data_IF_878574768842
#
_entry.id   IF_878574768842
#
_cell.length_a   1.000
_cell.length_b   1.000
_cell.length_c   1.000
_cell.angle_alpha   90.00
_cell.angle_beta   90.00
_cell.angle_gamma   90.00
#
_symmetry.space_group_name_H-M   'P 1'
#
loop_
_entity.id
_entity.type
_entity.pdbx_description
1 polymer ?
#
# COMPACT_ATOMS: atom_id res chain seq x y z
N UNK A 1 -9.27 24.13 -4.86
CA UNK A 1 -9.73 22.65 -5.37
C UNK A 1 -8.68 22.57 -6.51
N UNK A 2 -8.64 20.68 -6.53
CA UNK A 2 -7.50 20.53 -8.02
C UNK A 2 -9.01 19.13 -8.54
N UNK A 3 -8.42 19.69 -9.95
CA UNK A 3 -9.41 19.57 -11.20
C UNK A 3 -8.03 17.72 -11.49
N UNK A 4 -9.20 16.47 -11.83
CA UNK A 4 -8.14 16.09 -12.84
C UNK A 4 -8.66 16.00 -13.97
N UNK A 5 -8.00 16.31 -14.90
CA UNK A 5 -7.63 15.99 -16.29
C UNK A 5 -7.51 14.80 -16.77
N UNK A 6 -6.77 13.72 -16.32
CA UNK A 6 -6.20 12.62 -16.66
C UNK A 6 -6.30 11.83 -14.89
N UNK A 7 -7.02 10.33 -15.31
CA UNK A 7 -7.07 9.87 -13.76
C UNK A 7 -5.99 9.35 -13.56
N UNK A 8 -5.16 8.54 -14.41
CA UNK A 8 -4.03 7.64 -14.71
C UNK A 8 -4.42 6.21 -14.37
N UNK A 9 -3.83 5.45 -13.72
CA UNK A 9 -4.32 3.99 -14.08
C UNK A 9 -5.41 3.70 -13.14
N UNK A 10 -4.61 4.13 -11.29
CA UNK A 10 -5.35 4.01 -10.65
C UNK A 10 -5.10 5.05 -9.34
N UNK A 11 -5.81 6.15 -9.46
CA UNK A 11 -5.37 6.94 -8.56
C UNK A 11 -7.13 7.06 -7.42
N UNK A 12 -6.52 7.26 -6.13
CA UNK A 12 -7.91 7.31 -4.77
C UNK A 12 -7.11 8.15 -3.76
N UNK A 13 -7.85 8.85 -3.40
CA UNK A 13 -7.95 9.56 -1.89
C UNK A 13 -7.79 8.45 -0.93
N UNK A 14 -6.56 8.77 0.13
CA UNK A 14 -6.09 7.59 0.85
C UNK A 14 -5.60 8.53 2.25
N UNK A 15 -5.75 8.03 3.12
CA UNK A 15 -5.45 8.07 4.51
C UNK A 15 -4.64 7.61 4.93
N UNK A 16 -4.77 7.27 6.58
CA UNK A 16 -3.86 5.99 7.39
C UNK A 16 -5.17 4.92 7.47
N UNK A 17 -6.21 4.94 7.10
CA UNK A 17 -7.03 3.93 7.31
C UNK A 17 -8.61 4.07 8.17
N UNK A 18 -9.07 3.29 8.24
CA UNK A 18 -10.51 2.96 8.88
C UNK A 18 -10.50 1.35 9.84
N UNK A 19 -9.53 1.58 10.83
CA UNK A 19 -9.62 0.54 12.10
C UNK A 19 -10.92 0.81 12.78
N UNK A 20 -10.74 -0.87 13.61
CA UNK A 20 -11.90 -1.09 14.21
C UNK A 20 -13.04 -1.89 13.69
N UNK A 21 -13.59 -2.17 12.22
CA UNK A 21 -14.54 -2.54 11.59
C UNK A 21 -14.37 -3.71 10.86
N UNK A 22 -13.18 -4.40 10.83
CA UNK A 22 -12.47 -5.68 10.14
C UNK A 22 -13.00 -6.94 10.34
N UNK A 23 -13.77 -7.18 11.57
CA UNK A 23 -15.10 -8.23 11.98
C UNK A 23 -15.79 -7.91 11.61
N UNK A 24 -16.26 -6.82 10.99
CA UNK A 24 -17.39 -6.81 10.23
C UNK A 24 -17.39 -6.70 8.70
N UNK A 25 -16.11 -7.43 8.38
CA UNK A 25 -15.97 -7.17 6.92
C UNK A 25 -15.49 -6.29 5.78
N UNK A 26 -15.06 -5.27 6.91
CA UNK A 26 -14.60 -3.62 6.54
C UNK A 26 -13.08 -3.62 6.58
N UNK A 27 -12.37 -3.84 5.82
CA UNK A 27 -10.76 -3.76 5.97
C UNK A 27 -10.52 -2.03 6.07
N UNK A 28 -9.37 -1.77 6.90
CA UNK A 28 -8.68 -0.83 6.97
C UNK A 28 -8.80 0.21 6.13
N UNK A 29 -8.24 -0.59 4.64
CA UNK A 29 -7.88 0.42 3.55
C UNK A 29 -6.57 1.43 3.95
N UNK A 30 -6.53 2.84 3.71
CA UNK A 30 -5.26 3.60 3.86
C UNK A 30 -4.22 3.64 2.77
N UNK A 31 -3.52 4.17 2.40
CA UNK A 31 -1.95 4.38 1.66
C UNK A 31 -1.64 2.91 1.64
N UNK A 32 -0.95 2.07 0.71
CA UNK A 32 -0.45 0.89 0.94
C UNK A 32 0.95 1.22 1.17
N UNK A 33 1.40 1.88 1.32
CA UNK A 33 2.78 2.49 1.94
C UNK A 33 2.51 3.87 2.56
N UNK A 34 2.50 3.80 3.99
CA UNK A 34 2.29 4.57 5.27
C UNK A 34 2.97 5.68 5.29
N UNK A 35 4.47 4.95 5.12
CA UNK A 35 5.57 6.04 5.07
C UNK A 35 5.22 7.42 4.31
N UNK A 36 5.31 6.83 2.94
CA UNK A 36 5.16 7.78 1.70
C UNK A 36 4.44 8.68 1.93
N UNK A 37 3.29 8.25 2.12
CA UNK A 37 1.88 9.29 2.26
C UNK A 37 2.27 10.29 3.55
N UNK A 38 3.13 9.96 5.26
CA UNK A 38 2.77 10.48 6.05
C UNK A 38 4.19 11.52 5.61
N UNK A 39 5.16 11.11 5.10
CA UNK A 39 6.21 11.76 4.39
C UNK A 39 5.92 13.15 3.30
N UNK A 40 5.29 12.98 2.61
CA UNK A 40 4.81 13.54 1.95
C UNK A 40 3.53 15.18 2.78
N UNK A 41 3.01 14.56 3.41
CA UNK A 41 1.98 15.12 4.77
C UNK A 41 2.69 16.39 5.47
N UNK A 42 4.18 16.02 6.40
CA UNK A 42 4.98 16.39 6.72
C UNK A 42 5.74 17.98 6.10
N UNK A 43 5.98 17.08 4.64
CA UNK A 43 6.20 18.30 4.30
C UNK A 43 5.43 19.69 3.72
N UNK A 44 4.36 19.66 3.76
CA UNK A 44 3.32 20.64 3.20
C UNK A 44 2.97 21.10 4.44
N UNK A 45 3.21 20.35 5.85
CA UNK A 45 3.09 21.22 7.60
C UNK A 45 1.49 20.70 7.64
N UNK A 46 1.40 19.22 6.71
CA UNK A 46 -0.22 18.62 7.44
C UNK A 46 0.48 17.03 8.91
N UNK A 47 -0.84 16.98 9.66
CA UNK A 47 -0.51 15.81 10.27
C UNK A 47 -0.38 14.38 9.54
N UNK A 48 0.26 13.35 9.65
CA UNK A 48 0.88 12.43 8.83
C UNK A 48 0.02 11.58 8.15
N UNK A 49 -1.50 11.85 9.21
CA UNK A 49 -2.60 11.02 8.67
C UNK A 49 -3.15 11.96 7.92
N UNK A 50 -3.24 13.16 7.44
CA UNK A 50 -3.95 13.80 6.53
C UNK A 50 -4.22 13.21 5.06
N UNK A 51 -5.88 13.33 4.39
CA UNK A 51 -5.89 12.65 2.96
C UNK A 51 -5.06 13.25 2.27
N UNK A 52 -4.46 12.26 1.28
CA UNK A 52 -3.85 12.52 0.00
C UNK A 52 -4.18 11.79 -0.94
N UNK A 53 -3.37 11.62 -2.13
CA UNK A 53 -3.56 10.84 -3.21
C UNK A 53 -2.73 9.81 -3.42
N UNK A 54 -2.83 8.53 -3.51
CA UNK A 54 -2.16 7.39 -3.77
C UNK A 54 -2.30 7.37 -5.16
N UNK A 55 -1.54 7.44 -6.03
CA UNK A 55 -1.36 7.11 -7.65
C UNK A 55 -0.39 6.30 -7.73
N UNK A 56 -0.95 5.16 -8.72
CA UNK A 56 -0.48 3.67 -8.78
C UNK A 56 0.01 3.93 -10.32
N UNK A 57 1.24 3.38 -10.71
CA UNK A 57 2.01 2.70 -11.69
C UNK A 57 1.98 4.06 -12.98
N UNK A 58 0.93 4.40 -13.29
CA UNK A 58 0.73 5.95 -14.25
C UNK A 58 -0.27 6.70 -13.82
N UNK A 59 0.99 8.02 -12.99
CA UNK A 59 0.09 9.36 -12.26
C UNK A 59 -1.14 10.36 -13.23
N UNK A 60 -1.94 10.53 -12.60
CA UNK A 60 -2.87 11.46 -12.92
C UNK A 60 -2.32 12.81 -13.97
N UNK A 61 -3.01 13.64 -14.71
CA UNK A 61 -2.81 15.11 -14.88
C UNK A 61 -3.61 15.95 -13.91
N UNK A 62 -3.36 16.64 -13.45
CA UNK A 62 -3.94 17.35 -11.89
C UNK A 62 -4.14 19.07 -12.43
N UNK A 63 -5.32 19.46 -12.62
CA UNK A 63 -5.02 21.10 -12.90
C UNK A 63 -4.99 21.83 -11.28
N UNK A 64 -4.82 22.44 -10.99
CA UNK A 64 -4.67 23.45 -9.36
C UNK A 64 -5.69 24.65 -10.00
N UNK A 65 -6.11 24.32 -9.36
CA UNK A 65 -7.59 25.67 -9.78
C UNK A 65 -7.57 26.96 -8.30
N UNK A 66 -6.76 26.62 -7.71
CA UNK A 66 -6.06 27.84 -6.42
C UNK A 66 -4.92 27.92 -6.35
N UNK A 67 -3.55 28.67 -5.55
CA UNK A 67 -2.75 28.46 -5.41
C UNK A 67 -2.53 27.85 -4.15
N UNK A 68 -1.27 26.62 -3.92
CA UNK A 68 -1.30 25.26 -3.44
C UNK A 68 -0.02 24.74 -2.75
N UNK A 69 0.59 24.48 -1.43
CA UNK A 69 1.78 24.28 -1.22
C UNK A 69 1.39 22.35 -1.57
N UNK A 70 2.64 21.85 -2.37
CA UNK A 70 2.21 20.52 -2.65
C UNK A 70 3.73 19.65 -2.28
N UNK A 71 3.83 18.46 -2.20
CA UNK A 71 4.50 17.42 -1.72
C UNK A 71 4.68 16.13 -2.75
N UNK A 72 5.77 15.31 -3.06
CA UNK A 72 5.59 13.92 -3.38
C UNK A 72 6.16 13.11 -2.74
N UNK A 73 5.85 11.79 -2.84
CA UNK A 73 6.71 10.88 -1.93
C UNK A 73 6.66 9.30 -2.45
N UNK A 74 7.12 8.43 -2.36
CA UNK A 74 7.23 7.07 -3.16
C UNK A 74 7.95 6.95 -3.73
N UNK A 75 6.81 6.31 -5.27
CA UNK A 75 7.90 5.95 -6.05
C UNK A 75 8.31 6.80 -7.22
N UNK A 76 9.64 6.52 -7.60
CA UNK A 76 10.17 7.51 -8.83
C UNK A 76 9.35 7.80 -10.27
N UNK A 77 8.07 8.54 -9.67
CA UNK A 77 7.44 8.88 -11.03
C UNK A 77 7.74 10.44 -11.42
N UNK A 78 8.95 10.73 -12.09
CA UNK A 78 9.11 12.00 -12.35
C UNK A 78 8.20 12.90 -12.11
N UNK A 79 7.96 14.44 -11.83
CA UNK A 79 6.48 15.12 -11.71
C UNK A 79 7.26 16.34 -12.51
N UNK A 80 5.82 16.26 -13.31
CA UNK A 80 6.42 18.13 -14.02
C UNK A 80 4.89 18.75 -13.76
N UNK A 81 5.53 20.24 -13.66
CA UNK A 81 4.61 21.53 -13.17
C UNK A 81 4.70 21.89 -14.79
N UNK A 82 3.73 22.50 -15.24
CA UNK A 82 3.58 23.11 -16.51
C UNK A 82 4.69 22.79 -17.35
N UNK A 83 5.54 21.36 -17.55
CA UNK A 83 6.61 20.88 -18.16
C UNK A 83 8.17 21.04 -17.60
N UNK A 84 8.20 21.73 -16.36
CA UNK A 84 9.17 21.85 -16.00
C UNK A 84 9.40 20.84 -14.36
N UNK A 85 10.30 20.37 -14.47
CA UNK A 85 10.82 18.98 -13.64
C UNK A 85 10.70 20.10 -12.22
N UNK A 86 9.92 18.84 -10.84
CA UNK A 86 10.02 19.68 -9.55
C UNK A 86 10.27 18.02 -9.09
N UNK A 87 11.27 18.75 -7.77
CA UNK A 87 11.72 17.65 -7.23
C UNK A 87 11.03 16.65 -6.08
N UNK A 88 10.84 15.63 -6.50
CA UNK A 88 9.88 14.34 -5.37
C UNK A 88 11.00 14.63 -3.89
N UNK A 89 10.21 14.43 -3.12
CA UNK A 89 10.38 14.38 -2.00
C UNK A 89 10.56 16.03 -0.75
N UNK A 90 10.31 16.74 -1.81
CA UNK A 90 10.24 18.24 -1.31
C UNK A 90 9.00 19.09 -1.59
N UNK A 91 8.79 19.87 -1.29
CA UNK A 91 7.41 20.78 -1.25
C UNK A 91 7.75 21.91 -1.92
N UNK A 92 7.02 21.95 -3.12
CA UNK A 92 6.69 22.87 -4.26
C UNK A 92 5.77 23.92 -4.07
N UNK A 93 5.42 25.48 -4.83
CA UNK A 93 4.34 26.31 -5.29
C UNK A 93 4.01 25.30 -6.44
N UNK A 94 2.48 25.49 -6.34
CA UNK A 94 1.65 25.40 -7.50
C UNK A 94 0.83 26.99 -7.31
N UNK A 95 0.49 27.61 -8.55
CA UNK A 95 -0.29 28.45 -8.59
C UNK A 95 -1.59 27.90 -9.45
N UNK A 96 -2.72 28.87 -9.02
CA UNK A 96 -4.09 28.68 -9.60
C UNK A 96 -3.34 28.74 -11.53
N UNK A 97 -4.15 27.78 -12.12
CA UNK A 97 -4.44 26.74 -13.26
C UNK A 97 -3.11 26.22 -13.90
N UNK A 98 -2.04 26.20 -12.91
CA UNK A 98 -0.64 25.52 -13.27
C UNK A 98 -1.67 23.95 -12.99
N UNK A 99 -0.75 22.74 -14.54
CA UNK A 99 -1.19 21.51 -13.95
C UNK A 99 0.29 20.56 -14.36
N UNK A 100 0.03 19.92 -12.70
CA UNK A 100 0.92 18.64 -12.45
C UNK A 100 0.86 17.36 -13.47
N UNK A 101 1.66 16.60 -14.00
CA UNK A 101 1.59 15.56 -14.66
C UNK A 101 2.72 14.96 -14.05
N UNK A 102 2.74 13.11 -14.46
CA UNK A 102 4.04 12.25 -14.14
C UNK A 102 4.63 11.61 -15.23
N UNK A 103 5.59 11.34 -15.65
CA UNK A 103 5.95 10.54 -16.55
C UNK A 103 5.83 9.32 -15.30
N UNK A 104 6.40 8.13 -16.04
CA UNK A 104 6.13 6.63 -15.79
C UNK A 104 7.01 6.34 -14.66
N UNK A 105 7.27 5.50 -13.86
CA UNK A 105 8.17 5.44 -12.74
C UNK A 105 9.87 4.99 -13.29
N UNK A 106 10.57 5.13 -12.57
CA UNK A 106 11.48 4.34 -12.90
C UNK A 106 11.89 3.64 -11.18
N UNK A 107 11.26 3.38 -10.62
CA UNK A 107 11.15 2.35 -9.55
C UNK A 107 10.02 2.82 -8.82
N UNK A 108 9.84 1.90 -7.70
CA UNK A 108 8.26 1.55 -6.88
C UNK A 108 7.01 1.75 -8.06
N UNK A 109 6.10 1.59 -7.04
CA UNK A 109 4.34 1.33 -8.05
C UNK A 109 3.67 2.31 -7.49
N UNK A 110 3.83 2.84 -6.11
CA UNK A 110 2.87 4.28 -6.02
C UNK A 110 3.60 5.37 -5.61
N UNK A 111 3.08 6.52 -5.78
CA UNK A 111 3.32 7.80 -5.70
C UNK A 111 2.30 8.68 -4.91
N UNK A 112 2.57 9.24 -3.94
CA UNK A 112 1.67 10.22 -2.77
C UNK A 112 1.88 11.28 -3.06
N UNK A 113 0.56 11.96 -3.54
CA UNK A 113 0.69 13.46 -3.22
C UNK A 113 -0.24 14.13 -2.05
N UNK A 114 0.64 15.00 -1.15
CA UNK A 114 -0.08 15.69 -0.72
C UNK A 114 -0.03 17.11 -0.61
N UNK A 115 -1.14 17.86 -0.36
CA UNK A 115 -1.36 19.30 -0.57
C UNK A 115 -1.88 20.07 0.92
N UNK A 116 -1.17 21.01 1.14
CA UNK A 116 -1.23 21.78 2.42
C UNK A 116 -2.76 21.78 2.65
N UNK A 117 -2.91 21.62 4.07
CA UNK A 117 -4.57 21.70 4.31
C UNK A 117 -5.51 20.44 4.13
N UNK A 118 -4.70 19.22 2.98
CA UNK A 118 -4.62 17.91 2.95
C UNK A 118 -6.25 18.04 1.65
N UNK A 119 -6.53 16.32 1.41
CA UNK A 119 -8.03 16.29 0.41
C UNK A 119 -8.79 16.16 1.28
N UNK A 120 -9.97 17.11 1.18
CA UNK A 120 -11.52 17.28 2.06
C UNK A 120 -12.41 16.77 1.79
N UNK A 121 -12.13 15.46 1.67
CA UNK A 121 -13.56 14.63 1.35
C UNK A 121 -14.32 14.19 2.58
N UNK A 122 -15.36 13.80 2.74
CA UNK A 122 -16.09 13.06 4.22
C UNK A 122 -15.50 12.57 4.70
N UNK A 123 -15.31 11.92 5.95
CA UNK A 123 -15.33 10.89 6.52
C UNK A 123 -16.22 9.45 6.74
N UNK A 124 -16.14 8.95 6.34
CA UNK A 124 -16.69 7.09 6.57
C UNK A 124 -16.25 6.33 7.24
N UNK A 125 -16.80 6.33 8.14
CA UNK A 125 -16.39 4.96 9.61
C UNK A 125 -14.82 5.70 10.14
N UNK A 126 -14.81 6.86 10.52
CA UNK A 126 -13.68 7.74 10.82
C UNK A 126 -12.36 8.31 9.91
N UNK A 127 -12.37 7.52 8.72
CA UNK A 127 -11.59 7.97 7.52
C UNK A 127 -11.94 8.37 6.38
N UNK A 128 -10.95 8.88 5.16
CA UNK A 128 -11.04 9.56 4.33
C UNK A 128 -10.29 8.20 2.95
N UNK A 129 -10.16 7.23 3.59
CA UNK A 129 -9.48 6.30 2.52
C UNK A 129 -10.55 5.92 1.49
N UNK A 130 -10.42 5.66 0.12
CA UNK A 130 -11.28 5.09 -0.14
C UNK A 130 -11.23 3.12 -0.10
N UNK A 131 -12.26 2.75 -0.13
CA UNK A 131 -12.35 1.33 -0.34
C UNK A 131 -13.19 0.86 -1.65
N UNK A 132 -12.71 0.46 -2.64
CA UNK A 132 -13.28 0.56 -4.17
C UNK A 132 -14.65 -0.56 -3.98
N UNK A 133 -13.93 -1.72 -3.91
CA UNK A 133 -14.53 -2.91 -3.74
C UNK A 133 -16.21 -2.66 -2.84
N UNK A 134 -16.28 -2.26 -2.05
CA UNK A 134 -17.49 -1.59 -1.09
C UNK A 134 -17.70 -0.30 -1.15
N UNK A 135 -17.35 0.86 -2.55
CA UNK A 135 -17.41 1.78 -2.85
C UNK A 135 -17.91 2.64 -1.49
N UNK A 136 -16.40 2.78 -0.76
CA UNK A 136 -16.69 3.64 0.46
C UNK A 136 -15.16 4.28 0.63
N UNK A 137 -16.30 5.49 0.95
CA UNK A 137 -14.93 6.82 1.39
C UNK A 137 -14.08 7.15 0.11
N UNK A 138 -13.37 8.17 0.93
CA UNK A 138 -12.73 8.74 -0.12
C UNK A 138 -13.35 10.15 -1.11
N UNK A 139 -12.93 10.07 -2.38
CA UNK A 139 -13.69 10.21 -3.51
C UNK A 139 -15.11 9.79 -4.24
N UNK A 140 -16.35 9.72 -3.69
CA UNK A 140 -17.39 9.02 -3.66
C UNK A 140 -17.57 7.18 -4.07
N UNK A 141 -16.49 6.89 -3.16
CA UNK A 141 -16.22 5.38 -2.68
C UNK A 141 -15.29 4.63 -4.20
N UNK A 142 -14.93 5.26 -5.00
CA UNK A 142 -14.43 5.19 -5.98
C UNK A 142 -12.91 5.52 -6.55
N UNK A 143 -12.37 5.05 -7.51
CA UNK A 143 -10.99 5.85 -8.03
C UNK A 143 -11.22 6.95 -8.66
N UNK A 144 -10.38 7.66 -9.02
CA UNK A 144 -11.13 9.24 -9.61
C UNK A 144 -10.90 9.02 -10.63
N UNK A 145 -11.72 9.99 -11.61
CA UNK A 145 -12.16 9.97 -12.93
C UNK A 145 -11.67 11.27 -13.51
N UNK A 146 -12.05 11.82 -15.15
CA UNK A 146 -11.75 12.45 -15.84
C UNK A 146 -12.68 13.65 -15.20
N UNK A 147 -12.32 14.72 -15.19
CA UNK A 147 -13.37 16.16 -14.73
C UNK A 147 -13.97 16.02 -13.06
N UNK A 148 -13.19 15.08 -12.27
CA UNK A 148 -13.36 15.40 -10.79
C UNK A 148 -12.90 16.02 -10.41
N UNK A 149 -13.20 17.27 -9.47
CA UNK A 149 -12.96 18.39 -8.60
C UNK A 149 -12.91 17.76 -7.09
N UNK A 150 -11.59 18.14 -6.69
CA UNK A 150 -11.36 17.56 -5.21
C UNK A 150 -11.22 19.09 -4.62
N UNK A 151 -12.07 19.29 -3.09
CA UNK A 151 -11.98 19.85 -2.27
C UNK A 151 -10.38 19.89 -1.41
N UNK A 152 -9.66 20.96 -1.23
CA UNK A 152 -8.68 21.21 -0.56
C UNK A 152 -9.11 21.70 0.81
N UNK A 153 -8.80 21.03 2.39
CA UNK A 153 -8.83 22.13 3.16
C UNK A 153 -7.78 23.25 3.39
N UNK A 154 -8.69 23.59 4.53
CA UNK A 154 -7.43 25.00 5.23
C UNK A 154 -5.91 24.48 5.42
N UNK A 155 -4.83 25.02 4.82
CA UNK A 155 -3.68 24.79 5.45
C UNK A 155 -2.99 25.37 6.84
N UNK A 156 -2.45 24.69 7.83
CA UNK A 156 -2.13 25.41 9.32
C UNK A 156 -1.17 26.67 8.97
N UNK A 157 -0.39 26.27 7.87
CA UNK A 157 0.61 27.75 7.75
C UNK A 157 2.04 27.17 7.85
N UNK A 158 2.08 25.96 8.37
CA UNK A 158 3.37 25.55 8.87
C UNK A 158 4.32 24.87 7.90
N UNK A 159 3.63 24.77 6.66
CA UNK A 159 3.91 23.94 5.62
C UNK A 159 5.13 25.29 4.77
N UNK A 160 6.31 25.19 4.33
CA UNK A 160 6.71 26.00 3.89
C UNK A 160 7.45 25.19 2.25
N UNK A 161 7.82 26.46 1.14
CA UNK A 161 8.10 25.79 -0.08
C UNK A 161 9.82 25.42 0.26
N UNK A 162 10.53 24.52 -0.52
CA UNK A 162 11.59 24.04 -0.20
C UNK A 162 11.91 23.06 0.87
N UNK A 163 10.84 22.96 1.82
CA UNK A 163 10.99 22.03 2.84
C UNK A 163 11.07 20.24 2.23
N UNK A 164 12.37 19.61 2.12
CA UNK A 164 12.56 18.42 1.78
C UNK A 164 13.00 17.33 2.88
N UNK A 165 12.69 16.15 2.76
CA UNK A 165 13.18 14.88 3.34
C UNK A 165 14.47 14.93 3.27
N UNK A 166 15.21 14.84 5.05
CA UNK A 166 16.36 14.30 4.41
C UNK A 166 16.88 13.27 4.16
N UNK A 167 18.47 12.97 4.06
CA UNK A 167 18.55 12.12 3.09
C UNK A 167 18.84 10.71 3.63
N UNK A 168 18.95 10.73 5.10
CA UNK A 168 18.95 9.67 6.25
C UNK A 168 17.01 9.09 6.09
N UNK A 169 16.45 9.76 5.53
CA UNK A 169 15.08 9.58 6.06
C UNK A 169 14.31 8.83 4.75
N UNK A 170 15.04 9.26 3.79
CA UNK A 170 14.40 9.06 2.13
C UNK A 170 14.87 7.19 1.92
N UNK A 171 13.78 6.66 1.71
CA UNK A 171 13.24 5.09 1.60
C UNK A 171 13.63 4.42 0.18
N UNK A 172 15.05 3.72 0.00
CA UNK A 172 14.88 3.23 -1.46
C UNK A 172 14.36 2.35 -2.41
N UNK A 173 13.18 2.50 -3.05
CA UNK A 173 12.39 1.54 -4.16
C UNK A 173 13.09 0.99 -5.26
N UNK A 174 12.18 -0.13 -5.63
CA UNK A 174 13.07 -0.73 -6.49
C UNK A 174 14.24 -1.75 -6.09
N UNK A 175 14.81 -3.30 -6.91
CA UNK A 175 15.43 -4.01 -6.84
C UNK A 175 15.31 -5.50 -6.26
N UNK A 176 15.66 -6.26 -5.68
CA UNK A 176 15.12 -7.38 -5.20
C UNK A 176 14.63 -7.20 -3.83
N UNK A 177 12.96 -7.45 -3.23
CA UNK A 177 12.98 -7.14 -1.77
C UNK A 177 12.94 -8.78 -0.56
N UNK A 178 13.80 -8.22 0.21
CA UNK A 178 13.36 -8.87 1.59
C UNK A 178 12.15 -8.53 2.46
N UNK A 179 11.33 -9.37 2.45
CA UNK A 179 10.01 -9.33 3.52
C UNK A 179 10.04 -10.48 4.83
N UNK A 180 10.11 -9.68 5.73
CA UNK A 180 9.90 -10.74 7.35
C UNK A 180 8.60 -10.74 7.41
N UNK A 181 8.79 -12.01 8.12
CA UNK A 181 7.32 -12.95 7.50
C UNK A 181 7.12 -13.66 9.48
N UNK A 182 6.37 -13.47 10.36
CA UNK A 182 6.27 -14.12 11.76
C UNK A 182 5.66 -15.71 11.14
N UNK A 183 6.31 -16.71 11.22
CA UNK A 183 5.14 -18.15 10.44
C UNK A 183 4.07 -18.71 11.14
N UNK A 184 3.41 -18.50 10.86
CA UNK A 184 1.53 -19.06 11.64
C UNK A 184 1.70 -20.30 11.92
N UNK A 185 0.57 -20.57 12.69
CA UNK A 185 0.02 -22.29 12.54
C UNK A 185 0.31 -22.96 11.63
N UNK A 186 -0.32 -22.76 10.39
CA UNK A 186 -1.09 -23.36 9.23
C UNK A 186 0.96 -23.52 8.67
N UNK A 187 1.90 -23.02 9.30
CA UNK A 187 3.35 -23.44 8.65
C UNK A 187 3.92 -25.21 9.28
N UNK A 188 3.15 -24.84 10.05
CA UNK A 188 3.25 -26.51 10.87
C UNK A 188 2.63 -27.44 9.64
N UNK A 189 1.86 -26.97 9.44
CA UNK A 189 1.07 -28.21 7.86
C UNK A 189 2.06 -27.84 6.78
N UNK A 190 2.78 -27.85 6.42
CA UNK A 190 3.71 -27.65 5.29
C UNK A 190 4.84 -28.73 5.65
N UNK A 191 4.91 -29.38 4.25
CA UNK A 191 6.38 -30.43 5.05
C UNK A 191 7.02 -30.01 4.99
N UNK A 192 8.64 -30.53 5.44
CA UNK A 192 9.66 -30.01 5.48
C UNK A 192 10.67 -29.41 4.58
N UNK A 193 10.15 -29.49 3.46
CA UNK A 193 10.84 -29.73 1.94
C UNK A 193 10.18 -28.17 1.67
N UNK A 194 8.92 -28.22 1.97
CA UNK A 194 8.22 -26.73 1.50
C UNK A 194 8.51 -25.52 2.42
N UNK A 195 8.58 -26.02 4.09
CA UNK A 195 9.31 -25.40 4.89
C UNK A 195 10.12 -24.63 4.49
N UNK A 196 11.75 -25.53 3.65
CA UNK A 196 12.74 -25.11 3.28
C UNK A 196 13.04 -24.13 2.03
N UNK A 197 12.00 -24.67 1.32
CA UNK A 197 11.92 -23.84 -0.21
C UNK A 197 11.07 -22.62 -0.10
N UNK A 198 10.44 -22.68 0.86
CA UNK A 198 9.61 -20.95 0.96
C UNK A 198 10.45 -19.42 1.28
N UNK A 199 11.52 -19.93 2.09
CA UNK A 199 12.54 -19.15 2.39
C UNK A 199 13.80 -19.41 1.81
N UNK A 200 13.68 -20.26 1.01
CA UNK A 200 15.57 -20.35 0.35
C UNK A 200 15.05 -19.68 -1.43
N UNK A 201 13.94 -20.07 -2.03
CA UNK A 201 13.64 -19.70 -3.31
C UNK A 201 13.60 -18.23 -3.63
N UNK A 202 13.97 -17.54 -4.36
CA UNK A 202 13.02 -16.42 -4.75
C UNK A 202 11.71 -16.51 -5.38
N UNK A 203 10.58 -15.31 -4.97
CA UNK A 203 9.53 -15.26 -5.61
C UNK A 203 9.19 -13.99 -6.04
N UNK A 204 8.38 -14.00 -7.30
CA UNK A 204 8.19 -12.99 -8.46
C UNK A 204 6.78 -12.19 -7.96
N UNK A 205 6.27 -10.99 -8.51
CA UNK A 205 5.16 -10.09 -7.88
C UNK A 205 4.52 -10.71 -9.43
N UNK A 206 3.45 -11.46 -9.26
CA UNK A 206 2.63 -11.12 -10.39
C UNK A 206 1.75 -9.99 -10.89
N UNK A 207 0.95 -10.02 -12.02
CA UNK A 207 0.53 -9.25 -12.94
C UNK A 207 -0.94 -8.53 -11.99
N UNK A 208 -1.25 -9.88 -11.46
CA UNK A 208 -2.66 -9.53 -10.44
C UNK A 208 -2.68 -8.73 -9.06
N UNK A 209 -1.49 -8.07 -9.09
CA UNK A 209 -0.98 -7.70 -7.63
C UNK A 209 -2.01 -6.59 -7.52
N UNK A 210 -2.56 -5.99 -6.72
CA UNK A 210 -3.88 -4.94 -6.48
C UNK A 210 -3.53 -4.46 -5.05
N UNK A 211 -4.85 -3.76 -4.55
CA UNK A 211 -4.61 -3.54 -3.03
C UNK A 211 -5.25 -4.24 -2.23
N UNK A 212 -5.92 -5.73 -2.64
CA UNK A 212 -6.21 -6.34 -1.53
C UNK A 212 -4.97 -7.49 -1.57
N UNK A 213 -4.39 -8.28 -2.28
CA UNK A 213 -3.41 -8.50 -2.29
C UNK A 213 -2.57 -8.78 -3.26
N UNK A 214 -1.17 -9.19 -2.91
CA UNK A 214 -0.13 -9.71 -3.53
C UNK A 214 0.14 -10.90 -3.83
N UNK A 215 -0.65 -11.65 -5.30
CA UNK A 215 0.35 -12.47 -5.53
C UNK A 215 1.93 -12.87 -6.07
N UNK A 216 2.78 -13.91 -5.80
CA UNK A 216 3.63 -14.35 -5.52
C UNK A 216 3.87 -15.20 -6.60
N UNK A 217 4.83 -15.32 -7.37
CA UNK A 217 5.10 -16.54 -8.87
C UNK A 217 6.83 -16.97 -8.50
N UNK A 218 6.69 -18.40 -9.05
CA UNK A 218 8.04 -18.58 -9.73
C UNK A 218 9.02 -19.68 -9.09
N UNK A 219 8.53 -19.74 -7.82
CA UNK A 219 8.86 -20.49 -6.55
C UNK A 219 8.16 -22.25 -6.88
N UNK A 220 8.53 -23.26 -6.35
CA UNK A 220 7.91 -24.25 -5.95
C UNK A 220 7.13 -24.75 -5.30
N UNK A 221 6.29 -25.24 -5.74
CA UNK A 221 4.61 -25.51 -5.19
C UNK A 221 4.83 -26.30 -3.33
N UNK A 222 4.29 -25.68 -2.58
CA UNK A 222 4.35 -25.60 -1.11
C UNK A 222 3.52 -26.87 -1.07
N UNK A 223 4.10 -28.10 -0.41
CA UNK A 223 3.36 -29.31 -0.29
C UNK A 223 2.59 -29.31 1.46
N UNK A 224 1.76 -29.51 1.67
CA UNK A 224 1.08 -29.90 2.92
C UNK A 224 0.79 -31.26 3.38
N UNK A 225 1.51 -31.48 4.80
CA UNK A 225 1.52 -32.97 5.07
C UNK A 225 -0.12 -33.60 5.01
N UNK A 226 -0.28 -34.72 4.64
CA UNK A 226 -1.20 -35.26 4.63
C UNK A 226 -2.39 -34.93 6.20
N UNK A 227 -3.41 -34.60 5.86
CA UNK A 227 -4.78 -34.84 6.78
C UNK A 227 -5.88 -35.62 6.17
N UNK A 228 -7.20 -36.29 7.53
CA UNK A 228 -8.48 -35.73 6.95
C UNK A 228 -8.59 -34.26 7.68
N UNK A 229 -9.37 -33.78 6.60
CA UNK A 229 -10.11 -32.73 6.45
C UNK A 229 -10.94 -32.12 7.70
N UNK A 230 -10.82 -31.48 8.38
CA UNK A 230 -12.07 -30.94 9.40
C UNK A 230 -13.61 -30.91 9.00
N UNK A 231 -14.37 -31.20 9.29
CA UNK A 231 -15.87 -30.75 9.10
C UNK A 231 -15.62 -29.21 8.89
N UNK A 232 -16.56 -28.98 7.35
CA UNK A 232 -16.77 -27.08 7.07
C UNK A 232 -14.96 -26.43 6.51
N UNK A 233 -14.34 -27.62 6.21
CA UNK A 233 -13.74 -27.23 5.14
C UNK A 233 -13.43 -27.60 3.92
N UNK A 234 -12.76 -27.20 2.91
CA UNK A 234 -12.61 -27.73 1.15
C UNK A 234 -11.77 -28.51 1.39
N UNK A 235 -11.69 -29.57 0.30
CA UNK A 235 -11.00 -30.80 0.23
C UNK A 235 -9.80 -30.45 0.00
N UNK A 236 -9.03 -29.42 -0.58
CA UNK A 236 -7.73 -29.07 -1.09
C UNK A 236 -7.10 -29.20 0.47
N UNK A 237 -5.61 -29.59 0.61
CA UNK A 237 -4.73 -29.34 1.38
C UNK A 237 -4.43 -28.19 2.44
N UNK A 238 -4.77 -27.37 1.40
CA UNK A 238 -4.73 -26.09 1.84
C UNK A 238 -5.56 -25.22 2.58
N UNK A 239 -7.12 -26.06 2.22
CA UNK A 239 -8.50 -25.94 2.86
C UNK A 239 -8.11 -25.91 4.77
N UNK A 240 -8.75 -24.65 5.25
CA UNK A 240 -9.31 -24.72 6.82
C UNK A 240 -10.63 -24.76 6.45
N UNK A 241 -10.76 -24.71 8.06
CA UNK A 241 -12.64 -24.23 8.59
C UNK A 241 -12.13 -22.34 7.99
N UNK A 242 -13.18 -21.43 7.83
CA UNK A 242 -13.15 -20.51 8.07
C UNK A 242 -12.40 -19.82 9.26
N UNK A 243 -10.91 -18.83 8.99
CA UNK A 243 -10.48 -18.12 10.29
C UNK A 243 -10.53 -16.76 9.60
N UNK A 244 -10.42 -15.65 10.49
CA UNK A 244 -9.65 -14.37 10.25
C UNK A 244 -8.71 -14.33 9.63
N UNK A 245 -8.01 -13.83 9.14
CA UNK A 245 -7.10 -13.50 8.07
C UNK A 245 -6.61 -11.83 8.74
N UNK A 246 -5.17 -12.31 9.06
CA UNK A 246 -4.49 -10.35 9.29
C UNK A 246 -4.25 -9.75 8.58
N UNK A 247 -4.10 -8.42 8.10
CA UNK A 247 -3.01 -7.85 6.89
C UNK A 247 -1.63 -8.44 7.24
N UNK A 248 -1.30 -8.52 6.18
CA UNK A 248 -0.07 -9.22 5.91
C UNK A 248 -0.09 -10.81 5.76
N UNK A 249 -1.30 -11.48 5.97
CA UNK A 249 -1.21 -13.03 6.19
C UNK A 249 -1.00 -13.43 4.91
N UNK A 250 -0.30 -14.79 4.89
CA UNK A 250 0.36 -15.12 3.40
C UNK A 250 -0.51 -16.43 3.31
N UNK A 251 -1.47 -16.72 2.30
CA UNK A 251 -2.09 -17.72 1.99
C UNK A 251 -1.68 -18.15 1.29
N UNK A 252 -1.69 -19.61 0.81
CA UNK A 252 -0.79 -20.53 -0.24
C UNK A 252 -2.05 -21.77 -0.84
N UNK A 253 -3.34 -21.26 -1.34
CA UNK A 253 -4.39 -21.98 -2.16
C UNK A 253 -3.42 -23.02 -2.95
N UNK A 254 -4.34 -23.84 -2.79
CA UNK A 254 -3.61 -25.29 -3.81
C UNK A 254 -1.85 -25.46 -3.42
N UNK A 255 -1.46 -24.99 -2.14
CA UNK A 255 0.26 -24.77 -1.81
C UNK A 255 1.12 -24.06 -3.70
N UNK A 256 0.26 -23.51 -4.58
CA UNK A 256 0.97 -22.91 -5.88
C UNK A 256 1.68 -21.67 -5.30
N UNK A 257 0.46 -20.67 -5.34
CA UNK A 257 1.25 -19.26 -5.38
C UNK A 257 0.79 -18.27 -4.16
N UNK A 258 2.07 -18.31 -3.08
CA UNK A 258 1.42 -17.22 -2.31
C UNK A 258 0.57 -15.51 -2.77
N UNK A 259 -0.09 -15.81 -1.73
CA UNK A 259 -0.74 -14.05 -1.60
C UNK A 259 -0.71 -13.81 -0.19
N UNK A 260 -0.07 -12.87 -0.21
CA UNK A 260 0.29 -11.57 0.64
C UNK A 260 -1.11 -10.75 0.77
N UNK A 261 -1.80 -10.99 1.88
CA UNK A 261 -3.34 -9.73 1.81
C UNK A 261 -2.97 -8.32 2.72
N UNK A 262 -3.36 -7.23 1.91
CA UNK A 262 -2.82 -6.40 1.91
C UNK A 262 -4.22 -5.28 2.54
N UNK A 263 -4.54 -4.05 2.42
CA UNK A 263 -4.90 -2.82 3.06
C UNK A 263 -6.79 -3.36 2.72
N UNK A 264 -6.44 -3.25 1.48
CA UNK A 264 -8.56 -3.76 1.22
C UNK A 264 -8.92 -5.14 1.10
N UNK A 265 -7.94 -5.76 2.34
CA UNK A 265 -8.35 -7.87 2.30
C UNK A 265 -9.65 -7.82 2.58
N UNK A 266 -9.98 -9.07 2.06
CA UNK A 266 -11.09 -10.09 2.85
C UNK A 266 -10.76 -10.20 4.27
N UNK A 267 -11.74 -10.20 5.13
CA UNK A 267 -11.45 -10.57 6.36
C UNK A 267 -11.35 -11.72 7.12
N UNK A 268 -11.83 -12.33 6.50
CA UNK A 268 -11.67 -14.03 6.59
C UNK A 268 -12.11 -15.28 5.53
N UNK A 269 -11.58 -15.88 5.51
CA UNK A 269 -12.01 -17.63 4.62
C UNK A 269 -11.19 -18.25 5.14
N UNK A 270 -11.18 -19.33 3.95
CA UNK A 270 -10.89 -20.78 4.31
C UNK A 270 -9.58 -21.63 3.55
N UNK A 271 -8.89 -20.34 3.62
CA UNK A 271 -7.21 -20.68 2.83
C UNK A 271 -6.52 -21.03 4.08
N UNK A 272 -5.73 -21.62 4.36
CA UNK A 272 -4.68 -21.81 5.30
C UNK A 272 -2.97 -20.80 5.25
N UNK A 273 -2.90 -19.98 6.17
CA UNK A 273 -2.06 -18.77 6.13
C UNK A 273 -0.48 -19.71 6.75
N UNK A 274 0.45 -19.51 5.93
CA UNK A 274 1.42 -19.65 6.48
C UNK A 274 2.29 -19.18 7.06
N UNK A 275 2.19 -17.75 7.38
CA UNK A 275 2.31 -16.65 8.03
C UNK A 275 1.66 -15.20 7.60
N UNK A 276 2.71 -14.55 8.36
CA UNK A 276 2.19 -13.28 8.40
C UNK A 276 3.41 -12.09 7.99
N UNK A 277 3.28 -11.38 7.13
CA UNK A 277 4.55 -10.09 6.55
C UNK A 277 4.53 -8.97 7.76
N UNK A 278 5.32 -8.78 8.54
CA UNK A 278 5.50 -7.92 9.86
C UNK A 278 4.55 -6.18 8.97
N UNK A 279 4.05 -5.68 9.78
CA UNK A 279 3.57 -4.68 9.43
C UNK A 279 4.26 -3.51 8.96
N UNK A 280 6.04 -3.56 9.31
CA UNK A 280 6.68 -2.94 8.97
C UNK A 280 7.38 -2.66 7.56
N UNK A 281 6.81 -3.38 7.03
CA UNK A 281 7.60 -4.40 5.56
C UNK A 281 6.37 -4.33 4.68
N UNK A 282 5.05 -3.79 5.11
CA UNK A 282 3.69 -3.66 4.24
C UNK A 282 3.93 -2.69 3.14
N UNK A 283 4.68 -1.44 3.38
CA UNK A 283 5.17 -0.34 2.81
C UNK A 283 5.72 -0.52 1.66
N UNK A 284 7.20 -1.82 1.65
CA UNK A 284 7.65 -2.56 0.96
C UNK A 284 6.97 -3.32 -0.47
N UNK A 285 5.84 -3.98 0.37
CA UNK A 285 4.92 -4.51 -0.85
C UNK A 285 3.90 -3.85 -1.41
N UNK A 286 3.66 -2.60 -1.03
CA UNK A 286 2.97 -1.07 -1.33
C UNK A 286 4.05 -0.72 -2.73
N UNK A 287 5.18 -0.68 -2.47
CA UNK A 287 6.06 -0.22 -3.51
C UNK A 287 6.50 -1.23 -4.84
N UNK A 288 5.87 -2.47 -4.79
CA UNK A 288 6.66 -3.65 -5.59
C UNK A 288 5.65 -3.20 -7.15
N UNK A 289 6.40 -3.41 -8.14
CA UNK A 289 5.59 -3.98 -9.32
C UNK A 289 5.74 -5.55 -9.71
N UNK A 290 4.86 -5.57 -10.71
CA UNK A 290 4.61 -6.50 -11.40
C UNK A 290 5.98 -7.25 -11.72
N UNK A 291 6.44 -8.51 -12.09
CA UNK A 291 8.14 -8.73 -12.09
C UNK A 291 8.83 -8.58 -11.43
N UNK A 292 8.61 -7.81 -10.19
CA UNK A 292 9.84 -7.48 -9.15
C UNK A 292 10.09 -9.12 -8.35
N UNK A 293 11.17 -9.00 -7.77
CA UNK A 293 11.56 -10.11 -6.58
C UNK A 293 11.48 -10.25 -5.42
N UNK A 294 11.15 -10.80 -5.11
CA UNK A 294 11.20 -10.88 -3.49
C UNK A 294 11.37 -12.16 -2.59
N UNK A 295 12.16 -11.82 -1.71
CA UNK A 295 12.44 -13.15 -0.92
C UNK A 295 11.84 -13.26 0.47
N UNK A 296 11.74 -14.15 1.57
CA UNK A 296 11.10 -13.92 2.68
C UNK A 296 11.77 -14.74 3.30
N UNK A 297 12.21 -14.27 5.20
CA UNK A 297 12.92 -14.83 5.76
C UNK A 297 11.90 -14.92 7.00
N UNK A 298 12.13 -15.87 7.69
CA UNK A 298 11.88 -16.04 9.16
C UNK A 298 12.32 -15.08 9.88
N UNK A 299 11.22 -14.53 11.15
CA UNK A 299 11.38 -13.82 11.83
C UNK A 299 11.03 -13.80 13.49
N UNK A 300 11.14 -14.08 14.43
CA UNK A 300 10.10 -13.35 15.62
C UNK A 300 9.54 -12.78 15.98
N UNK A 301 8.46 -13.37 16.89
CA UNK A 301 7.75 -11.91 17.58
C UNK A 301 8.14 -10.77 18.01
N UNK A 302 9.46 -11.66 18.68
CA UNK A 302 10.04 -9.92 19.45
C UNK A 302 10.66 -9.50 18.19
N UNK A 303 11.16 -9.76 16.93
CA UNK A 303 12.02 -8.99 16.28
C UNK A 303 11.39 -8.34 15.26
N UNK A 304 9.87 -8.58 14.93
CA UNK A 304 8.64 -7.82 14.43
C UNK A 304 8.63 -6.74 15.81
N UNK A 305 7.96 -7.14 16.75
CA UNK A 305 7.94 -5.92 17.44
C UNK A 305 8.98 -4.61 17.57
N UNK A 306 10.07 -5.33 17.29
CA UNK A 306 11.11 -4.57 17.27
C UNK A 306 10.91 -3.61 16.09
N UNK A 307 11.39 -3.93 15.06
CA UNK A 307 11.05 -3.95 13.55
C UNK A 307 9.67 -2.32 13.53
N UNK A 308 8.40 -3.17 14.10
CA UNK A 308 7.84 -2.24 14.52
C UNK A 308 7.57 -0.80 14.97
N UNK A 309 8.71 -0.74 16.51
CA UNK A 309 8.79 0.39 16.99
C UNK A 309 9.84 1.28 16.48
N UNK A 310 10.78 0.44 15.74
CA UNK A 310 11.52 1.50 14.87
C UNK A 310 11.05 1.82 13.59
N UNK A 311 9.60 1.12 13.03
CA UNK A 311 9.06 2.10 11.97
C UNK A 311 8.48 3.24 12.59
N UNK A 312 8.06 3.06 13.51
CA UNK A 312 6.25 4.25 14.50
C UNK A 312 7.34 5.25 15.11
N UNK A 313 8.68 5.42 14.51
CA UNK A 313 9.71 6.31 15.30
C UNK A 313 10.82 7.10 14.40
N UNK A 314 10.53 6.58 13.35
CA UNK A 314 11.10 6.90 12.02
C UNK A 314 10.37 8.23 11.06
#
# INVERSE_FOLDING_TARGET
MIKVRKPGLATSVQDLGREGYYHLGIPPSGALDQYALSAANHLVGNPSGAAGLECTLIGPELEFRQDALVALSGALMSPRLDGEVVHQDTAFQVRAGQVLRFEFPKAGARTYLAVAGGIEVPLVLGSRSTYTLGALGGFQGRRLQEGDELPIGEPSGEGRAGNSLPMALRRSVGGDVTLRVVPGLYYERLTDAAKSSFFAEPWTVGSEADRIGYRFKGGSALSFQPREQPFGAGSDPSNIVDSCYPIGSIQVPAGLEPIVLHRDAVSGGGYAMIGTVISADLDLIGQMQPNQRAGFVAVTLEEALEARRVYKNA
#
